data_IF_865329872602
#
_entry.id   IF_865329872602
#
_cell.length_a   1.000
_cell.length_b   1.000
_cell.length_c   1.000
_cell.angle_alpha   90.00
_cell.angle_beta   90.00
_cell.angle_gamma   90.00
#
_symmetry.space_group_name_H-M   'P 1'
#
loop_
_entity.id
_entity.type
_entity.pdbx_description
1 polymer ?
#
# COMPACT_ATOMS: atom_id res chain seq x y z
N UNK A 1 16.28 1.16 -10.56
CA UNK A 1 14.86 1.44 -10.19
C UNK A 1 15.25 2.69 -10.01
N UNK A 2 13.95 3.91 -10.75
CA UNK A 2 13.98 4.91 -10.53
C UNK A 2 13.17 4.96 -9.07
N UNK A 3 13.56 5.54 -8.10
CA UNK A 3 12.99 6.22 -6.95
C UNK A 3 11.55 6.43 -7.22
N UNK A 4 10.51 5.89 -6.03
CA UNK A 4 8.99 6.69 -6.26
C UNK A 4 8.65 7.78 -5.89
N UNK A 5 8.10 8.48 -6.37
CA UNK A 5 8.69 10.40 -6.12
C UNK A 5 7.08 10.57 -5.62
N UNK A 6 6.83 9.61 -4.85
CA UNK A 6 5.42 9.54 -3.75
C UNK A 6 5.80 10.05 -2.27
N UNK A 7 5.58 11.62 -2.27
CA UNK A 7 5.32 12.20 -0.69
C UNK A 7 5.17 11.09 0.15
N UNK A 8 5.27 11.40 1.61
CA UNK A 8 5.58 10.68 2.34
C UNK A 8 3.86 11.21 3.11
N UNK A 9 3.03 12.07 3.02
CA UNK A 9 1.58 12.24 3.02
C UNK A 9 1.25 11.41 1.95
N UNK A 10 1.58 11.38 1.01
CA UNK A 10 0.23 10.79 0.03
C UNK A 10 0.85 8.87 0.27
N UNK A 11 1.47 8.61 0.32
CA UNK A 11 1.64 7.13 1.05
C UNK A 11 1.19 7.12 1.75
N UNK A 12 1.16 7.92 3.12
CA UNK A 12 0.37 7.75 4.23
C UNK A 12 -1.22 7.65 3.71
N UNK A 13 -1.52 8.30 2.84
CA UNK A 13 -3.03 8.74 2.41
C UNK A 13 -3.54 7.26 1.88
N UNK A 14 -2.55 6.87 0.67
CA UNK A 14 -3.13 5.87 -0.11
C UNK A 14 -3.28 4.57 0.88
N UNK A 15 -2.30 4.26 1.60
CA UNK A 15 -2.12 2.97 2.85
C UNK A 15 -3.50 3.42 3.30
N UNK A 16 -4.07 4.06 3.40
CA UNK A 16 -5.37 4.10 4.77
C UNK A 16 -6.58 4.04 3.55
N UNK A 17 -6.68 4.01 2.21
CA UNK A 17 -7.90 4.16 1.21
C UNK A 17 -7.57 3.05 0.89
N UNK A 18 -6.24 2.15 1.06
CA UNK A 18 -6.17 1.13 0.30
C UNK A 18 -6.36 -0.09 1.27
N UNK A 19 -6.29 0.36 2.55
CA UNK A 19 -6.06 -0.58 3.37
C UNK A 19 -5.04 -1.74 3.31
N UNK A 20 -3.87 -0.93 2.98
CA UNK A 20 -2.49 -1.35 3.04
C UNK A 20 -1.59 -0.61 3.75
N UNK A 21 -0.65 -1.37 4.27
CA UNK A 21 0.14 -1.01 5.35
C UNK A 21 1.50 0.27 4.70
N UNK A 22 2.02 1.07 5.23
CA UNK A 22 2.71 1.71 4.83
C UNK A 22 3.79 1.58 4.49
N UNK A 23 4.36 0.57 5.30
CA UNK A 23 5.40 0.08 4.70
C UNK A 23 5.80 -1.05 3.97
N UNK A 24 4.53 -1.54 3.87
CA UNK A 24 4.37 -2.78 2.31
C UNK A 24 4.07 -1.43 1.07
N UNK A 25 3.76 -0.06 1.29
CA UNK A 25 3.63 0.57 0.03
C UNK A 25 4.83 1.28 -0.38
N UNK A 26 5.51 1.54 0.67
CA UNK A 26 7.15 2.16 0.68
C UNK A 26 7.99 1.15 -0.34
N UNK A 27 8.15 -0.08 0.00
CA UNK A 27 8.03 -1.14 -0.71
C UNK A 27 7.97 -1.52 -2.07
N UNK A 28 6.43 -1.24 -2.23
CA UNK A 28 6.21 -1.64 -3.49
C UNK A 28 6.12 -1.22 -4.82
N UNK A 29 6.34 -2.15 -5.90
CA UNK A 29 6.79 -1.31 -7.15
C UNK A 29 5.98 -0.53 -7.44
N UNK A 30 6.21 0.43 -8.48
CA UNK A 30 5.06 1.52 -9.04
C UNK A 30 4.16 0.72 -10.32
N UNK A 31 4.33 -0.13 -10.92
CA UNK A 31 3.19 -0.50 -11.52
C UNK A 31 2.03 -1.63 -10.89
N UNK A 32 2.52 -1.95 -9.45
CA UNK A 32 1.30 -2.28 -8.36
C UNK A 32 0.77 -1.48 -7.96
N UNK A 33 1.21 -0.53 -7.45
CA UNK A 33 0.33 0.91 -6.78
C UNK A 33 -0.31 1.45 -7.90
N UNK A 34 -0.27 1.65 -9.17
CA UNK A 34 -0.93 2.33 -10.19
C UNK A 34 -2.10 1.50 -10.38
N UNK A 35 -1.94 -0.04 -10.52
CA UNK A 35 -3.01 -0.66 -10.73
C UNK A 35 -3.77 -0.68 -9.01
N UNK A 36 -3.40 -0.80 -8.17
CA UNK A 36 -4.00 -0.67 -6.71
C UNK A 36 -5.32 0.60 -6.79
N UNK A 37 -4.30 2.21 -7.36
CA UNK A 37 -4.77 3.14 -7.52
C UNK A 37 -5.69 3.28 -8.57
N UNK A 38 -6.02 2.64 -9.61
CA UNK A 38 -7.21 1.91 -10.57
C UNK A 38 -8.20 1.16 -10.00
N UNK A 39 -7.83 0.06 -9.74
CA UNK A 39 -9.12 -0.78 -8.55
C UNK A 39 -9.46 0.08 -7.58
N UNK A 40 -8.84 0.92 -6.65
CA UNK A 40 -9.41 2.13 -5.67
C UNK A 40 -10.87 3.13 -6.56
N UNK A 41 -10.48 3.85 -7.65
CA UNK A 41 -10.77 4.44 -8.87
C UNK A 41 -12.70 3.55 -9.12
N UNK A 42 -12.50 2.07 -9.42
CA UNK A 42 -13.23 1.05 -9.69
C UNK A 42 -14.28 1.10 -8.86
N UNK A 43 -13.51 0.74 -7.39
CA UNK A 43 -14.60 0.47 -6.23
C UNK A 43 -15.15 1.44 -5.63
N UNK A 44 -14.38 2.70 -5.54
CA UNK A 44 -15.48 3.96 -5.03
C UNK A 44 -17.37 3.75 -5.93
N UNK A 45 -17.18 2.96 -6.76
CA UNK A 45 -18.43 3.07 -7.85
C UNK A 45 -19.10 1.58 -7.11
N UNK A 46 -18.49 0.85 -6.37
CA UNK A 46 -18.82 -0.77 -5.65
C UNK A 46 -18.51 -0.80 -4.26
N UNK A 47 -19.50 -0.71 -3.17
CA UNK A 47 -18.99 -0.58 -1.52
C UNK A 47 -19.33 -2.06 -1.04
N UNK A 48 -17.77 -2.89 -1.34
CA UNK A 48 -17.26 -3.93 -0.25
C UNK A 48 -15.93 -4.66 -0.45
N UNK A 49 -15.78 -5.10 0.72
CA UNK A 49 -14.63 -6.11 1.04
C UNK A 49 -12.91 -5.70 1.20
N UNK A 50 -12.96 -5.21 2.54
CA UNK A 50 -11.88 -5.51 2.86
C UNK A 50 -10.76 -7.04 2.52
N UNK A 51 -9.33 -6.65 2.24
CA UNK A 51 -8.66 -7.88 1.95
C UNK A 51 -7.46 -7.23 3.28
N UNK A 52 -7.64 -7.80 4.31
CA UNK A 52 -6.20 -8.07 5.20
C UNK A 52 -5.32 -8.86 5.07
N UNK A 53 -4.36 -9.21 4.73
CA UNK A 53 -3.53 -10.10 5.15
C UNK A 53 -2.44 -9.20 5.95
N UNK A 54 -2.13 -9.82 6.96
CA UNK A 54 -1.67 -9.75 8.14
C UNK A 54 0.22 -10.54 7.45
N UNK A 55 1.22 -9.36 8.10
CA UNK A 55 2.49 -9.88 8.40
C UNK A 55 3.33 -8.48 9.18
N UNK A 56 3.13 -8.47 10.08
CA UNK A 56 4.47 -7.60 11.40
C UNK A 56 4.99 -8.93 12.27
N UNK A 57 6.25 -8.94 12.78
CA UNK A 57 7.31 -7.76 12.02
C UNK A 57 8.33 -8.96 12.37
N UNK A 58 9.11 -9.60 11.28
CA UNK A 58 10.65 -10.46 11.74
C UNK A 58 11.94 -9.60 11.85
N UNK A 59 11.45 -8.83 13.00
CA UNK A 59 12.78 -8.60 13.63
C UNK A 59 13.25 -9.00 14.57
N UNK A 60 13.98 -10.41 14.39
CA UNK A 60 15.17 -11.60 15.63
C UNK A 60 16.47 -11.55 14.28
N UNK A 61 17.42 -11.17 14.75
CA UNK A 61 18.00 -11.29 16.08
C UNK A 61 19.18 -10.56 16.41
N UNK A 62 19.02 -10.03 17.15
CA UNK A 62 20.48 -9.20 18.25
C UNK A 62 20.78 -10.01 19.20
N UNK A 63 21.79 -11.41 19.25
CA UNK A 63 22.97 -12.34 19.80
C UNK A 63 24.14 -12.36 19.55
#
# INVERSE_FOLDING_TARGET
MKPLQISPETAITLSKQLGVPLEHLMHMPQHILLQKIAELSKKQNSPQAEDGNEESPSGKDSQ
#
